data_IF_172621646951
#
_entry.id   IF_172621646951
#
_cell.length_a   1.000
_cell.length_b   1.000
_cell.length_c   1.000
_cell.angle_alpha   90.00
_cell.angle_beta   90.00
_cell.angle_gamma   90.00
#
_symmetry.space_group_name_H-M   'P 1'
#
loop_
_entity.id
_entity.type
_entity.pdbx_description
1 polymer ?
#
# COMPACT_ATOMS: atom_id res chain seq x y z
N UNK A 1 3.36 14.53 -8.17
CA UNK A 1 2.69 13.42 -8.79
C UNK A 1 1.71 12.94 -7.99
N UNK A 2 0.31 13.18 -7.73
CA UNK A 2 -0.69 13.21 -7.19
C UNK A 2 -1.50 11.60 -7.76
N UNK A 3 -0.94 10.62 -8.55
CA UNK A 3 -2.35 9.85 -8.80
C UNK A 3 -3.30 9.54 -7.93
N UNK A 4 -4.66 8.97 -8.49
CA UNK A 4 -6.44 8.65 -7.28
C UNK A 4 -5.93 7.08 -7.50
N UNK A 5 -5.90 6.84 -6.12
CA UNK A 5 -6.12 5.23 -6.03
C UNK A 5 -7.49 4.97 -6.29
N UNK A 6 -8.75 5.24 -6.24
CA UNK A 6 -10.08 5.44 -6.47
C UNK A 6 -10.59 6.59 -6.24
N UNK A 7 -11.76 7.01 -6.70
CA UNK A 7 -12.68 8.06 -6.80
C UNK A 7 -12.38 8.80 -5.31
N UNK A 8 -12.31 9.80 -4.98
CA UNK A 8 -12.70 11.32 -4.02
C UNK A 8 -13.22 10.44 -3.17
N UNK A 9 -13.35 9.98 -1.81
CA UNK A 9 -14.17 9.93 -0.57
C UNK A 9 -14.98 8.08 -0.82
N UNK A 10 -13.99 7.68 -1.88
CA UNK A 10 -15.14 6.12 -1.71
C UNK A 10 -14.59 5.32 -0.73
N UNK A 11 -13.32 5.08 -0.63
CA UNK A 11 -12.57 4.85 0.62
C UNK A 11 -12.19 2.85 -0.07
N UNK A 12 -12.48 2.87 -1.47
CA UNK A 12 -12.61 1.68 -2.48
C UNK A 12 -10.91 0.76 -2.40
N UNK A 13 -9.79 1.75 -2.08
CA UNK A 13 -8.28 1.31 -1.93
C UNK A 13 -7.85 2.06 -3.62
N UNK A 14 -6.93 0.81 -3.44
CA UNK A 14 -6.29 1.10 -4.95
C UNK A 14 -6.73 0.15 -6.18
N UNK A 15 -7.25 0.78 -6.35
CA UNK A 15 -7.95 0.09 -8.01
C UNK A 15 -7.07 -0.42 -8.95
N UNK A 16 -6.23 0.34 -9.44
CA UNK A 16 -5.44 0.30 -10.16
C UNK A 16 -4.05 -0.02 -10.36
N UNK A 17 -3.68 -0.55 -9.59
CA UNK A 17 -2.18 -0.52 -9.13
C UNK A 17 -1.24 -0.84 -10.02
N UNK A 18 -1.47 -1.71 -11.51
CA UNK A 18 -0.69 -1.86 -12.66
C UNK A 18 -0.31 -0.15 -13.02
N UNK A 19 -1.36 0.94 -12.95
CA UNK A 19 -1.03 2.10 -13.75
C UNK A 19 -0.50 2.98 -12.56
N UNK A 20 -0.85 2.86 -11.41
CA UNK A 20 -0.06 3.83 -10.36
C UNK A 20 1.76 3.04 -10.43
N UNK A 21 1.70 2.06 -10.59
CA UNK A 21 3.40 1.62 -10.68
C UNK A 21 3.65 1.65 -11.87
N UNK A 22 3.48 2.19 -13.07
CA UNK A 22 4.09 2.76 -14.55
C UNK A 22 4.17 4.50 -13.89
N UNK A 23 3.12 4.65 -13.42
CA UNK A 23 4.02 6.25 -13.30
C UNK A 23 4.66 6.79 -11.93
N UNK A 24 5.15 5.52 -11.08
CA UNK A 24 6.10 5.86 -10.17
C UNK A 24 7.52 5.17 -10.58
N UNK A 25 7.18 3.98 -11.71
CA UNK A 25 8.41 3.97 -12.57
C UNK A 25 9.09 4.57 -13.27
N UNK A 26 8.30 6.01 -14.18
CA UNK A 26 8.93 6.96 -14.94
C UNK A 26 8.58 8.00 -14.33
N UNK A 27 8.71 8.59 -12.74
CA UNK A 27 8.18 9.71 -12.41
C UNK A 27 10.14 9.77 -11.98
N UNK A 28 10.25 11.20 -11.83
CA UNK A 28 11.26 11.81 -11.88
C UNK A 28 11.49 12.75 -10.29
N UNK A 29 10.18 12.40 -10.16
CA UNK A 29 9.62 13.49 -8.81
C UNK A 29 8.99 12.59 -8.06
N UNK A 30 8.62 13.43 -6.43
CA UNK A 30 7.71 12.57 -5.92
C UNK A 30 6.66 12.09 -6.37
N UNK A 31 5.52 11.01 -5.91
CA UNK A 31 4.48 10.92 -6.49
C UNK A 31 3.91 10.13 -5.15
N UNK A 32 2.76 11.04 -4.78
CA UNK A 32 1.68 11.22 -3.59
C UNK A 32 0.92 10.26 -3.91
N UNK A 33 0.34 8.64 -3.34
CA UNK A 33 -1.28 8.45 -3.56
C UNK A 33 -2.11 9.45 -3.15
N UNK A 34 -3.16 9.87 -3.67
CA UNK A 34 -4.20 10.37 -3.32
C UNK A 34 -5.63 10.07 -3.38
N UNK A 35 -6.39 10.19 -2.67
CA UNK A 35 -7.80 9.70 -2.23
C UNK A 35 -7.70 7.71 -2.47
N UNK A 36 -9.03 7.56 -2.58
CA UNK A 36 -9.21 6.00 -2.69
C UNK A 36 -9.04 5.24 -1.17
N UNK A 37 -8.17 6.09 -0.58
CA UNK A 37 -7.73 4.90 0.91
C UNK A 37 -8.80 4.98 1.81
N UNK A 38 -8.90 3.88 1.97
CA UNK A 38 -10.11 3.32 3.07
C UNK A 38 -10.37 2.82 4.51
N UNK A 39 -8.85 2.10 4.99
CA UNK A 39 -8.22 1.61 5.59
C UNK A 39 -6.87 1.25 5.77
N UNK A 40 -6.21 0.72 6.81
CA UNK A 40 -4.80 0.69 6.62
C UNK A 40 -4.25 -0.23 5.80
N UNK A 41 -4.83 -1.25 5.38
CA UNK A 41 -4.39 -1.89 4.39
C UNK A 41 -4.42 -1.71 2.72
N UNK A 42 -5.21 -0.25 2.75
CA UNK A 42 -4.97 0.37 1.60
C UNK A 42 -3.86 0.94 1.42
N UNK A 43 -3.31 1.65 2.34
CA UNK A 43 -2.55 2.88 2.69
C UNK A 43 -0.86 1.86 2.34
N UNK A 44 -0.95 0.32 3.07
CA UNK A 44 -0.17 0.24 3.18
C UNK A 44 0.01 -0.43 1.57
N UNK A 45 -0.57 -0.94 0.99
CA UNK A 45 -1.17 -1.84 -0.28
C UNK A 45 -0.32 -0.43 -1.27
N UNK A 46 -0.39 0.65 -1.38
CA UNK A 46 -0.25 2.06 -2.30
C UNK A 46 1.48 2.77 -1.72
N UNK A 47 2.04 1.97 -0.32
CA UNK A 47 3.33 2.24 -0.45
C UNK A 47 4.28 1.11 -0.81
N UNK A 48 3.78 -0.04 -0.83
CA UNK A 48 4.33 -1.16 -1.24
C UNK A 48 4.52 -1.16 -2.53
N UNK A 49 3.41 -0.36 -3.61
CA UNK A 49 4.28 -0.03 -5.16
C UNK A 49 4.92 0.92 -5.37
N UNK A 50 5.55 1.34 -4.08
CA UNK A 50 6.79 2.01 -4.57
C UNK A 50 6.41 3.90 -4.56
N UNK A 51 5.45 4.20 -3.80
CA UNK A 51 4.95 5.87 -3.99
C UNK A 51 5.78 6.28 -2.71
N UNK A 52 6.18 7.71 -2.64
CA UNK A 52 6.93 8.46 -1.49
C UNK A 52 5.63 8.96 -0.55
N UNK A 53 4.54 8.67 -0.82
CA UNK A 53 3.33 9.27 0.31
C UNK A 53 2.29 8.75 -0.14
N UNK A 54 1.43 9.05 1.26
CA UNK A 54 -0.22 8.58 0.59
C UNK A 54 -0.80 9.91 1.71
N UNK A 55 -1.67 10.59 0.49
CA UNK A 55 -2.39 11.82 0.98
C UNK A 55 -4.06 11.14 1.47
N UNK A 56 -4.27 11.01 2.59
CA UNK A 56 -5.51 10.25 3.47
C UNK A 56 -5.94 11.89 4.10
N UNK A 57 -7.43 11.76 4.34
CA UNK A 57 -8.42 12.56 4.84
C UNK A 57 -9.95 11.94 5.04
N UNK A 58 -10.54 11.15 4.38
CA UNK A 58 -11.91 10.73 4.59
C UNK A 58 -11.89 9.43 5.45
N UNK A 59 -10.96 8.80 5.19
CA UNK A 59 -10.84 6.83 5.91
C UNK A 59 -10.52 7.41 7.08
N UNK A 60 -10.03 8.46 7.95
CA UNK A 60 -9.69 8.74 8.86
C UNK A 60 -10.49 9.43 9.45
N UNK A 61 -11.11 10.66 9.31
CA UNK A 61 -12.43 11.27 9.83
C UNK A 61 -14.04 10.42 10.03
N UNK A 62 -13.85 9.36 8.78
CA UNK A 62 -14.65 8.60 9.01
C UNK A 62 -15.17 7.58 9.40
N UNK A 63 -13.80 7.13 10.01
CA UNK A 63 -13.71 6.42 10.62
C UNK A 63 -14.46 5.98 12.26
N UNK A 64 -15.28 4.41 12.76
CA UNK A 64 -15.45 4.87 14.00
C UNK A 64 -14.65 5.45 15.06
N UNK A 65 -13.81 5.14 14.91
CA UNK A 65 -12.38 5.26 15.99
C UNK A 65 -11.21 6.72 14.93
N UNK A 66 -11.72 7.50 14.73
CA UNK A 66 -10.76 8.55 14.12
C UNK A 66 -8.99 8.35 14.36
N UNK A 67 -8.70 8.74 16.23
CA UNK A 67 -7.51 8.42 16.49
C UNK A 67 -6.76 7.38 16.16
N UNK A 68 -7.89 6.36 16.65
CA UNK A 68 -6.99 4.89 15.87
C UNK A 68 -6.90 4.61 15.17
N UNK A 69 -7.88 4.98 13.85
CA UNK A 69 -7.37 4.95 12.94
C UNK A 69 -6.34 5.58 12.27
N UNK A 70 -5.55 6.75 12.92
CA UNK A 70 -4.88 7.60 12.29
C UNK A 70 -3.19 7.23 12.59
N UNK A 71 -3.78 6.34 14.21
CA UNK A 71 -2.44 5.65 14.28
C UNK A 71 -2.28 4.40 13.64
N UNK A 72 -3.22 3.75 13.31
CA UNK A 72 -3.00 2.42 12.36
C UNK A 72 -2.42 2.68 10.47
N UNK A 73 -3.03 4.09 10.36
CA UNK A 73 -2.56 4.57 9.50
C UNK A 73 -1.02 4.69 9.01
N UNK A 74 -0.64 5.36 10.62
CA UNK A 74 0.99 5.82 10.71
C UNK A 74 1.69 4.40 10.38
N UNK A 75 1.34 3.19 11.21
CA UNK A 75 1.98 2.38 11.07
C UNK A 75 1.62 1.55 9.94
N UNK A 76 0.91 1.44 8.70
CA UNK A 76 0.54 1.01 7.89
C UNK A 76 1.54 1.75 6.68
N UNK A 77 1.47 2.85 6.70
CA UNK A 77 2.38 3.27 5.76
C UNK A 77 3.91 3.60 6.24
N UNK A 78 4.53 3.13 7.10
CA UNK A 78 5.82 2.54 7.39
C UNK A 78 5.77 1.14 6.93
N UNK A 79 5.41 0.04 7.40
CA UNK A 79 5.26 -0.96 7.02
C UNK A 79 5.13 -1.43 5.65
N UNK A 80 4.44 -0.37 4.53
CA UNK A 80 4.21 -0.47 3.57
C UNK A 80 5.62 -0.08 2.97
N UNK A 81 6.50 1.04 3.45
CA UNK A 81 7.84 1.53 2.70
C UNK A 81 8.78 0.94 3.22
N UNK A 82 8.92 -0.06 4.18
CA UNK A 82 9.63 -0.79 4.79
C UNK A 82 9.81 -2.35 3.96
N UNK A 83 8.36 -2.60 3.54
CA UNK A 83 8.35 -4.01 2.64
C UNK A 83 8.80 -4.19 1.35
N UNK A 84 8.64 -1.87 0.74
CA UNK A 84 9.05 -1.82 -0.49
C UNK A 84 10.52 -2.04 -0.71
N UNK A 85 11.33 -1.67 0.21
CA UNK A 85 12.54 -1.24 0.25
C UNK A 85 13.41 -2.23 0.67
N UNK A 86 12.48 -3.79 1.27
CA UNK A 86 13.38 -5.21 1.30
C UNK A 86 12.91 -5.65 -0.04
N UNK A 87 12.13 -5.54 -0.64
CA UNK A 87 11.99 -6.39 -1.44
C UNK A 87 11.03 -7.48 -1.26
N UNK A 88 9.97 -7.77 -2.61
CA UNK A 88 9.00 -8.73 -2.00
C UNK A 88 9.90 -9.98 -3.04
N UNK A 89 9.53 -11.23 -1.80
CA UNK A 89 10.18 -12.69 -2.29
C UNK A 89 9.49 -12.88 -3.96
N UNK A 90 9.72 -13.35 -5.08
CA UNK A 90 9.49 -13.75 -6.46
C UNK A 90 7.90 -14.50 -5.73
N UNK A 91 7.12 -13.96 -6.62
CA UNK A 91 6.50 -15.24 -6.61
C UNK A 91 6.24 -16.39 -7.34
N UNK A 92 5.77 -17.60 -6.78
CA UNK A 92 6.00 -18.88 -7.22
C UNK A 92 4.78 -19.73 -7.30
N UNK A 93 5.09 -20.14 -9.01
CA UNK A 93 4.14 -20.94 -9.30
C UNK A 93 3.59 -22.09 -8.66
N UNK A 94 4.39 -23.18 -8.09
CA UNK A 94 4.28 -24.20 -6.94
C UNK A 94 5.13 -23.49 -5.63
N UNK A 95 4.91 -24.43 -4.61
CA UNK A 95 5.60 -24.26 -3.14
C UNK A 95 6.90 -24.87 -3.46
N UNK A 96 8.05 -24.47 -3.22
CA UNK A 96 9.16 -25.15 -2.98
C UNK A 96 9.60 -24.77 -1.37
N UNK A 97 10.14 -25.95 -0.75
CA UNK A 97 10.51 -25.77 0.86
C UNK A 97 11.38 -25.12 0.61
N UNK A 98 11.66 -23.90 1.91
CA UNK A 98 12.55 -23.06 2.44
C UNK A 98 13.21 -23.50 3.03
N UNK A 99 13.01 -24.71 3.88
CA UNK A 99 13.64 -25.19 5.17
C UNK A 99 14.25 -26.56 5.00
N UNK A 100 14.49 -27.94 5.62
CA UNK A 100 15.03 -28.75 5.48
C UNK A 100 13.92 -29.68 6.19
N UNK A 101 12.91 -28.97 7.18
CA UNK A 101 11.61 -29.50 7.59
C UNK A 101 10.59 -28.88 6.92
N UNK A 102 10.58 -28.34 5.98
CA UNK A 102 9.33 -27.81 4.77
C UNK A 102 8.31 -28.77 4.84
N UNK A 103 9.19 -30.41 4.13
CA UNK A 103 8.28 -31.01 3.74
C UNK A 103 7.82 -32.02 4.51
N UNK A 104 8.44 -32.10 5.86
CA UNK A 104 7.72 -33.00 6.51
C UNK A 104 6.69 -32.70 7.14
N UNK A 105 6.01 -31.45 6.72
CA UNK A 105 4.73 -30.56 7.66
C UNK A 105 3.98 -31.07 6.84
#
# INVERSE_FOLDING_TARGET
>A
IMPLGAPIGSGLGVQNPVNIRVIIENASVPVIVDAGVGTASDATIAMELGCDGVLMNTAIAEARDPIRMARAMKHAVVAGREAYLAGRMPKKRYADPSSPLAGLI
#
